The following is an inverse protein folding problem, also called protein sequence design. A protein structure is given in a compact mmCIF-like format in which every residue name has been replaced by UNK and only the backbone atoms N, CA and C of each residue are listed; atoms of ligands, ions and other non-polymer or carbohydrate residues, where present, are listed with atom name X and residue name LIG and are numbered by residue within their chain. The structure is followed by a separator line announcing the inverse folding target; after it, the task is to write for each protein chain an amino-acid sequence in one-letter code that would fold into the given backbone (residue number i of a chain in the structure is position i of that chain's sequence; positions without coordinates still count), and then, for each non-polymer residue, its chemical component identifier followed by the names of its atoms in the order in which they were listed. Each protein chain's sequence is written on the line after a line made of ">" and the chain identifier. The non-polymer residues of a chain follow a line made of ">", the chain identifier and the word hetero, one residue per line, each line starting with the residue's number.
data_IF_000841924784
#
_entry.id   IF_000841924784
#
_cell.length_a   1.000
_cell.length_b   1.000
_cell.length_c   1.000
_cell.angle_alpha   90.00
_cell.angle_beta   90.00
_cell.angle_gamma   90.00
#
_symmetry.space_group_name_H-M   'P 1'
#
loop_
_entity.id
_entity.type
_entity.pdbx_description
1 polymer ?
#
# COMPACT_ATOMS: atom_id res chain seq x y z
N UNK A 1 3.03 -3.86 12.22
CA UNK A 1 4.14 -2.56 12.58
C UNK A 1 5.37 -4.04 11.59
N UNK A 2 5.88 -3.17 10.32
CA UNK A 2 6.89 -4.26 10.00
C UNK A 2 8.20 -3.92 10.40
N UNK A 3 8.69 -4.56 10.66
CA UNK A 3 10.22 -4.39 11.75
C UNK A 3 11.39 -4.49 10.64
N UNK A 4 11.12 -5.53 9.88
CA UNK A 4 12.18 -5.25 8.84
C UNK A 4 12.39 -4.30 7.40
N UNK A 5 13.78 -3.73 7.71
CA UNK A 5 14.25 -2.71 6.42
C UNK A 5 13.57 -2.79 5.61
N UNK A 6 13.91 -3.97 4.96
CA UNK A 6 13.76 -4.08 3.49
C UNK A 6 12.34 -4.68 3.23
N UNK A 7 11.60 -4.77 4.29
CA UNK A 7 9.71 -4.78 4.21
C UNK A 7 8.98 -3.66 4.06
N UNK A 8 9.80 -2.40 4.93
CA UNK A 8 9.43 -1.62 4.62
C UNK A 8 9.85 -0.93 4.11
N UNK A 9 10.73 -1.17 3.02
CA UNK A 9 11.07 -0.18 1.35
C UNK A 9 9.73 -0.52 0.59
N UNK A 10 9.72 -1.99 0.37
CA UNK A 10 8.73 -3.15 -0.43
C UNK A 10 7.27 -2.40 0.49
N UNK A 11 7.06 -2.38 1.11
CA UNK A 11 5.86 -1.63 1.11
C UNK A 11 5.55 -0.04 0.89
N UNK A 12 6.33 0.63 1.22
CA UNK A 12 6.38 2.23 0.83
C UNK A 12 6.62 2.07 -0.89
N UNK A 13 7.33 1.16 -1.43
CA UNK A 13 7.02 1.24 -2.70
C UNK A 13 6.06 0.56 -3.71
N UNK A 14 5.01 -0.01 -2.58
CA UNK A 14 3.67 -0.37 -3.19
C UNK A 14 2.95 0.27 -2.71
N UNK A 15 2.68 0.98 -1.78
CA UNK A 15 1.87 1.83 -1.37
C UNK A 15 1.98 3.07 -2.26
N UNK A 16 2.99 3.51 -2.95
CA UNK A 16 3.54 4.94 -4.10
C UNK A 16 2.61 4.25 -5.89
N UNK A 17 2.92 3.11 -5.63
CA UNK A 17 2.35 2.59 -6.92
C UNK A 17 1.03 2.73 -6.57
N UNK A 18 -0.10 2.08 -5.63
CA UNK A 18 -1.02 2.62 -5.47
C UNK A 18 -1.87 3.77 -5.53
N UNK A 19 -1.18 4.53 -4.83
CA UNK A 19 -1.66 6.50 -4.85
C UNK A 19 -1.46 6.76 -6.14
N UNK A 20 -0.76 6.10 -7.36
CA UNK A 20 -0.13 6.86 -8.40
C UNK A 20 -1.06 5.99 -9.39
N UNK A 21 -1.62 4.80 -9.31
CA UNK A 21 -2.84 3.59 -10.06
C UNK A 21 -4.35 4.89 -9.59
N UNK A 22 -4.42 5.03 -8.45
CA UNK A 22 -5.56 5.92 -7.92
C UNK A 22 -5.83 6.84 -8.57
N UNK A 23 -4.82 7.71 -8.84
CA UNK A 23 -4.99 8.93 -9.52
C UNK A 23 -5.10 8.84 -10.86
N UNK A 24 -4.38 8.22 -11.63
CA UNK A 24 -4.38 7.61 -13.07
C UNK A 24 -6.23 6.97 -12.90
N UNK A 25 -6.76 6.70 -12.05
CA UNK A 25 -8.14 6.42 -12.04
C UNK A 25 -7.91 4.92 -12.76
N UNK A 26 -7.21 3.85 -12.25
CA UNK A 26 -7.15 2.15 -12.35
C UNK A 26 -8.42 2.06 -11.10
N UNK A 27 -9.24 1.10 -11.26
CA UNK A 27 -10.00 0.42 -10.18
C UNK A 27 -9.47 -0.61 -9.27
N UNK A 28 -9.70 -0.58 -8.24
CA UNK A 28 -9.71 -1.49 -6.78
C UNK A 28 -8.93 -3.15 -7.06
N UNK A 29 -9.91 -3.22 -8.29
CA UNK A 29 -9.57 -4.90 -8.88
C UNK A 29 -8.22 -4.60 -9.44
N UNK A 30 -7.99 -3.84 -10.49
CA UNK A 30 -6.77 -3.21 -11.01
C UNK A 30 -5.13 -3.47 -10.09
N UNK A 31 -5.80 -2.73 -9.13
CA UNK A 31 -4.60 -2.45 -7.83
C UNK A 31 -4.62 -3.69 -7.04
N UNK A 32 -5.90 -4.13 -6.98
CA UNK A 32 -5.32 -5.70 -6.34
C UNK A 32 -4.73 -6.88 -7.50
N UNK A 33 -4.96 -7.09 -8.68
CA UNK A 33 -4.13 -7.93 -9.58
C UNK A 33 -2.66 -7.04 -9.68
N UNK A 34 -2.48 -5.92 -9.34
CA UNK A 34 -1.10 -5.39 -9.19
C UNK A 34 -0.33 -5.98 -7.99
N UNK A 35 -0.79 -6.12 -6.60
CA UNK A 35 -0.40 -6.43 -5.77
C UNK A 35 -0.58 -7.65 -6.16
N UNK A 36 -0.77 -8.88 -6.31
CA UNK A 36 -0.64 -9.89 -6.26
C UNK A 36 0.31 -10.43 -7.35
N UNK A 37 0.48 -9.98 -8.17
CA UNK A 37 1.76 -9.96 -9.23
C UNK A 37 2.96 -9.38 -8.37
N UNK A 38 2.86 -8.18 -7.63
CA UNK A 38 4.15 -7.84 -6.82
C UNK A 38 4.53 -8.69 -5.80
N UNK A 39 3.79 -9.53 -4.94
CA UNK A 39 3.69 -10.66 -4.24
C UNK A 39 4.33 -11.87 -4.83
N UNK A 40 3.88 -12.10 -6.12
CA UNK A 40 4.14 -13.61 -6.93
C UNK A 40 5.93 -12.84 -7.41
N UNK A 41 6.02 -11.71 -7.56
CA UNK A 41 7.72 -11.73 -7.89
C UNK A 41 8.32 -11.58 -6.66
N UNK A 42 7.83 -11.04 -5.49
CA UNK A 42 8.65 -11.29 -4.44
C UNK A 42 9.23 -12.44 -3.75
N UNK A 43 7.53 -13.30 -3.97
CA UNK A 43 7.95 -14.66 -3.96
C UNK A 43 9.04 -15.57 -4.61
N UNK A 44 8.95 -14.82 -5.72
CA UNK A 44 10.00 -15.83 -7.17
C UNK A 44 11.36 -15.52 -6.96
N UNK A 45 11.38 -14.19 -6.31
CA UNK A 45 12.87 -13.51 -6.15
C UNK A 45 13.50 -13.82 -4.99
N UNK A 46 12.66 -15.04 -3.94
CA UNK A 46 13.30 -15.32 -2.62
C UNK A 46 14.03 -13.74 -1.97
N UNK A 47 13.50 -12.98 -2.47
CA UNK A 47 14.21 -11.62 -1.84
C UNK A 47 13.54 -11.15 -0.20
N UNK A 48 12.54 -12.01 0.35
CA UNK A 48 12.02 -11.80 1.83
C UNK A 48 11.40 -12.79 1.78
N UNK A 49 11.93 -13.34 3.44
CA UNK A 49 11.20 -14.31 4.54
C UNK A 49 9.36 -15.05 3.96
N UNK A 50 9.15 -15.64 3.35
CA UNK A 50 7.43 -15.98 3.61
C UNK A 50 6.22 -15.40 4.44
N UNK A 51 6.79 -15.31 5.57
CA UNK A 51 6.41 -14.42 6.77
C UNK A 51 6.38 -13.17 6.26
N UNK A 52 7.26 -12.79 6.02
CA UNK A 52 7.43 -11.01 5.66
C UNK A 52 5.97 -11.07 4.59
N UNK A 53 6.77 -11.54 3.84
CA UNK A 53 5.60 -11.75 2.59
C UNK A 53 3.63 -11.13 2.96
N UNK A 54 3.75 -12.28 3.65
CA UNK A 54 2.43 -12.66 4.34
C UNK A 54 1.70 -11.27 5.21
N UNK A 55 3.15 -10.60 5.93
CA UNK A 55 2.75 -9.39 6.62
C UNK A 55 2.55 -8.32 5.82
N UNK A 56 3.54 -8.39 4.94
CA UNK A 56 3.53 -7.11 3.67
C UNK A 56 1.55 -7.41 3.17
N UNK A 57 1.73 -8.64 2.89
CA UNK A 57 0.08 -8.49 1.81
C UNK A 57 -0.63 -8.24 2.89
N UNK A 58 -0.80 -8.38 4.01
CA UNK A 58 -2.08 -8.48 4.87
C UNK A 58 -1.79 -6.36 4.92
N UNK A 59 -0.91 -5.95 5.34
CA UNK A 59 -0.97 -4.04 5.26
C UNK A 59 -1.31 -3.65 4.48
N UNK A 60 -0.82 -4.30 2.84
CA UNK A 60 -0.82 -3.81 2.02
C UNK A 60 -2.22 -3.62 1.34
N UNK A 61 -2.96 -5.23 1.87
CA UNK A 61 -4.72 -5.07 1.51
C UNK A 61 -5.18 -4.50 2.34
N UNK A 62 -4.83 -3.94 3.92
CA UNK A 62 -5.91 -3.26 4.37
C UNK A 62 -5.40 -1.85 4.17
N UNK A 63 -4.53 -1.25 3.65
CA UNK A 63 -4.20 0.06 2.81
C UNK A 63 -4.79 0.17 1.56
N UNK A 64 -4.89 -0.69 0.91
CA UNK A 64 -6.11 -1.14 -0.14
C UNK A 64 -7.43 -0.85 -0.23
N UNK A 65 -7.78 -1.63 0.90
CA UNK A 65 -9.36 -1.26 1.28
C UNK A 65 -9.85 -0.03 1.61
N UNK A 66 -9.15 0.24 2.61
CA UNK A 66 -9.07 1.74 3.19
C UNK A 66 -9.06 3.25 2.11
N UNK A 67 -10.12 3.33 1.52
CA UNK A 67 -10.07 4.54 0.81
C UNK A 67 -10.09 5.88 0.94
N UNK A 68 -9.75 5.94 2.52
CA UNK A 68 -9.15 7.37 3.12
C UNK A 68 -7.88 7.39 2.79
N UNK A 69 -6.99 6.45 2.47
CA UNK A 69 -5.51 6.34 2.14
C UNK A 69 -5.08 7.34 0.76
N UNK A 70 -6.27 7.33 -0.10
CA UNK A 70 -6.42 7.81 -1.01
C UNK A 70 -6.68 9.09 -1.69
N UNK A 71 -7.60 9.29 -0.14
CA UNK A 71 -8.12 10.74 -0.15
C UNK A 71 -7.17 11.86 -0.01
N UNK A 72 -7.47 12.87 -0.72
CA UNK A 72 -6.36 14.20 -0.88
C UNK A 72 -6.91 14.64 0.79
N UNK A 73 -6.21 14.85 1.84
CA UNK A 73 -6.36 15.28 2.90
C UNK A 73 -7.04 16.92 2.74
N UNK A 74 -8.25 17.21 3.17
CA UNK A 74 -8.73 18.30 3.31
C UNK A 74 -8.37 18.82 4.28
N UNK A 75 -7.64 20.08 4.30
CA UNK A 75 -7.00 20.87 5.42
C UNK A 75 -8.52 21.35 6.48
N UNK A 76 -8.24 21.14 7.91
CA UNK A 76 -9.12 21.00 7.89
C UNK A 76 -9.03 22.76 8.97
N UNK A 77 -10.90 23.00 8.41
CA UNK A 77 -10.70 24.23 8.67
C UNK A 77 -10.27 24.73 10.24
N UNK A 78 -9.25 25.63 10.57
CA UNK A 78 -8.72 25.83 12.05
C UNK A 78 -10.00 26.77 12.22
N UNK A 79 -10.50 26.14 13.20
CA UNK A 79 -11.70 26.85 14.32
C UNK A 79 -10.98 27.90 14.78
N UNK A 80 -11.13 29.34 14.16
CA UNK A 80 -10.63 30.17 15.48
C UNK A 80 -11.63 30.51 16.41
N UNK A 81 -11.35 29.81 17.73
CA UNK A 81 -12.11 30.14 19.12
C UNK A 81 -12.36 31.31 19.79
N UNK A 82 -13.20 31.87 19.57
CA UNK A 82 -13.01 33.80 19.55
C UNK A 82 -13.79 33.58 21.13
#
# INVERSE_FOLDING_TARGET
>A
MLQDTQTIRYYQRLTDAFVELWNRGYRMDDMRMYLDGYLAALRHSNAIEPYLIHRLEEEASRYLYDASNFAVPEPQPQHDYY
#
